data_IF_372931050948
#
_entry.id   IF_372931050948
#
_cell.length_a   1.000
_cell.length_b   1.000
_cell.length_c   1.000
_cell.angle_alpha   90.00
_cell.angle_beta   90.00
_cell.angle_gamma   90.00
#
_symmetry.space_group_name_H-M   'P 1'
#
loop_
_entity.id
_entity.type
_entity.pdbx_description
1 polymer ?
#
# COMPACT_ATOMS: atom_id res chain seq x y z
N UNK A 1 -33.60 -53.81 -13.12
CA UNK A 1 -32.64 -54.32 -11.87
C UNK A 1 -30.98 -53.90 -12.53
N UNK A 2 -30.52 -53.84 -13.29
CA UNK A 2 -29.43 -54.02 -13.46
C UNK A 2 -29.29 -52.48 -14.29
N UNK A 3 -29.92 -51.88 -14.74
CA UNK A 3 -29.47 -50.60 -15.55
C UNK A 3 -30.04 -49.55 -14.70
N UNK A 4 -31.13 -49.71 -13.65
CA UNK A 4 -32.06 -48.60 -12.76
C UNK A 4 -30.13 -48.60 -11.51
N UNK A 5 -29.61 -49.23 -11.06
CA UNK A 5 -28.55 -49.24 -10.26
C UNK A 5 -27.53 -48.28 -10.73
N UNK A 6 -27.18 -48.65 -12.19
CA UNK A 6 -26.31 -47.55 -12.55
C UNK A 6 -26.68 -46.30 -13.19
N UNK A 7 -27.90 -46.24 -13.76
CA UNK A 7 -28.83 -44.59 -13.28
C UNK A 7 -29.03 -43.62 -12.33
N UNK A 8 -29.26 -44.38 -10.89
CA UNK A 8 -28.95 -43.71 -9.59
C UNK A 8 -28.18 -43.76 -9.46
N UNK A 9 -26.49 -44.43 -9.83
CA UNK A 9 -25.16 -44.12 -9.73
C UNK A 9 -25.01 -42.80 -10.05
N UNK A 10 -25.45 -43.03 -11.39
CA UNK A 10 -24.95 -41.56 -12.26
C UNK A 10 -26.09 -40.55 -11.78
N UNK A 11 -27.08 -40.07 -11.09
CA UNK A 11 -27.82 -39.20 -10.76
C UNK A 11 -26.88 -39.07 -9.11
N UNK A 12 -26.00 -39.72 -8.41
CA UNK A 12 -25.70 -39.33 -7.53
C UNK A 12 -24.16 -38.61 -8.32
N UNK A 13 -23.53 -39.12 -8.53
CA UNK A 13 -22.11 -38.41 -8.92
C UNK A 13 -23.11 -37.05 -10.07
N UNK A 14 -23.34 -37.08 -10.65
CA UNK A 14 -23.82 -35.68 -10.78
C UNK A 14 -24.21 -34.36 -10.03
N UNK A 15 -25.10 -34.83 -9.55
CA UNK A 15 -25.57 -34.05 -7.79
C UNK A 15 -23.94 -33.71 -7.15
N UNK A 16 -23.30 -34.43 -7.00
CA UNK A 16 -22.28 -34.05 -6.47
C UNK A 16 -20.94 -33.18 -6.86
N UNK A 17 -21.04 -33.76 -8.66
CA UNK A 17 -20.31 -33.01 -9.25
C UNK A 17 -20.98 -31.73 -9.23
N UNK A 18 -21.95 -31.49 -9.00
CA UNK A 18 -22.87 -29.76 -9.08
C UNK A 18 -22.43 -29.08 -7.86
N UNK A 19 -22.60 -29.43 -6.48
CA UNK A 19 -22.96 -29.20 -5.13
C UNK A 19 -20.55 -28.71 -5.38
N UNK A 20 -19.91 -29.41 -5.32
CA UNK A 20 -18.64 -29.53 -5.89
C UNK A 20 -18.02 -28.08 -6.61
N UNK A 21 -19.17 -27.82 -7.92
CA UNK A 21 -18.73 -26.94 -9.14
C UNK A 21 -19.60 -25.51 -8.24
N UNK A 22 -20.21 -25.71 -7.30
CA UNK A 22 -21.03 -24.06 -6.98
C UNK A 22 -20.21 -23.57 -5.73
N UNK A 23 -20.22 -24.26 -4.62
CA UNK A 23 -19.12 -24.27 -3.62
C UNK A 23 -17.85 -23.36 -4.03
N UNK A 24 -17.10 -23.81 -5.35
CA UNK A 24 -15.96 -23.78 -5.82
C UNK A 24 -16.30 -21.99 -6.38
N UNK A 25 -17.49 -21.72 -7.20
CA UNK A 25 -18.00 -20.73 -7.42
C UNK A 25 -18.10 -19.78 -6.35
N UNK A 26 -18.67 -19.72 -5.05
CA UNK A 26 -18.96 -19.31 -4.23
C UNK A 26 -17.76 -18.67 -3.27
N UNK A 27 -16.64 -19.78 -3.53
CA UNK A 27 -15.13 -19.77 -2.81
C UNK A 27 -14.44 -18.52 -3.71
N UNK A 28 -14.62 -18.65 -4.71
CA UNK A 28 -14.13 -17.54 -5.77
C UNK A 28 -14.43 -16.12 -5.94
N UNK A 29 -15.98 -16.27 -5.53
CA UNK A 29 -16.77 -14.86 -5.40
C UNK A 29 -16.20 -14.21 -3.86
N UNK A 30 -16.32 -15.15 -3.21
CA UNK A 30 -15.57 -14.20 -1.52
C UNK A 30 -14.31 -13.92 -1.63
N UNK A 31 -13.46 -14.65 -2.43
CA UNK A 31 -12.15 -14.46 -2.72
C UNK A 31 -12.05 -12.99 -3.74
N UNK A 32 -12.58 -12.97 -4.18
CA UNK A 32 -12.87 -11.56 -6.03
C UNK A 32 -13.34 -10.37 -4.98
N UNK A 33 -14.17 -10.45 -3.91
CA UNK A 33 -14.92 -9.37 -2.70
C UNK A 33 -14.23 -9.04 -1.85
N UNK A 34 -13.22 -9.80 -1.26
CA UNK A 34 -12.36 -9.90 -0.10
C UNK A 34 -11.19 -8.95 -0.59
N UNK A 35 -10.51 -9.31 -1.97
CA UNK A 35 -9.68 -9.16 -2.89
C UNK A 35 -9.65 -7.26 -3.25
N UNK A 36 -11.08 -7.07 -3.64
CA UNK A 36 -11.54 -5.91 -3.48
C UNK A 36 -11.52 -5.00 -2.40
N UNK A 37 -11.87 -5.28 -2.25
CA UNK A 37 -12.08 -4.94 -0.25
C UNK A 37 -10.25 -4.68 0.16
N UNK A 38 -9.65 -5.22 0.10
CA UNK A 38 -8.31 -5.14 0.50
C UNK A 38 -7.68 -3.78 -0.29
N UNK A 39 -8.18 -4.01 -1.57
CA UNK A 39 -7.68 -2.86 -2.56
C UNK A 39 -8.29 -1.78 -2.24
N UNK A 40 -9.50 -1.21 -1.68
CA UNK A 40 -10.30 -0.24 -1.16
C UNK A 40 -9.55 -0.08 -0.19
N UNK A 41 -9.61 -0.60 1.00
CA UNK A 41 -9.01 -0.36 2.24
C UNK A 41 -7.11 0.22 2.13
N UNK A 42 -6.35 -0.37 1.53
CA UNK A 42 -4.98 -0.12 0.78
C UNK A 42 -5.25 1.44 0.71
N UNK A 43 -6.32 1.45 -0.40
CA UNK A 43 -6.68 3.06 -0.93
C UNK A 43 -6.84 4.34 0.12
N UNK A 44 -7.74 3.77 0.97
CA UNK A 44 -8.36 4.67 2.06
C UNK A 44 -6.90 4.81 3.21
N UNK A 45 -6.57 3.70 3.60
CA UNK A 45 -5.17 3.59 4.14
C UNK A 45 -3.67 4.76 4.20
N UNK A 46 -3.55 4.69 2.53
CA UNK A 46 -2.76 5.66 1.97
C UNK A 46 -3.64 7.11 2.04
N UNK A 47 -4.58 7.50 1.70
CA UNK A 47 -5.31 8.95 2.17
C UNK A 47 -5.48 9.01 3.70
N UNK A 48 -5.82 8.65 4.37
CA UNK A 48 -5.22 8.49 5.81
C UNK A 48 -4.06 9.26 6.10
N UNK A 49 -3.22 7.93 5.35
CA UNK A 49 -1.54 8.36 5.98
C UNK A 49 -1.32 9.81 5.11
N UNK A 50 -1.85 10.15 4.24
CA UNK A 50 -1.61 11.40 3.51
C UNK A 50 -2.01 12.93 4.72
N UNK A 51 -3.28 12.41 5.09
CA UNK A 51 -4.52 13.65 5.74
C UNK A 51 -3.64 13.66 7.28
N UNK A 52 -3.08 12.27 7.61
CA UNK A 52 -3.02 12.63 9.20
C UNK A 52 -0.91 12.54 9.05
N UNK A 53 -0.41 12.54 8.30
CA UNK A 53 1.31 12.74 8.31
C UNK A 53 1.06 13.49 9.41
N UNK A 54 2.42 13.36 10.55
CA UNK A 54 2.85 13.93 11.61
C UNK A 54 4.24 14.42 10.87
N UNK A 55 4.26 15.03 9.85
CA UNK A 55 5.53 15.88 9.10
C UNK A 55 5.58 17.17 9.48
N UNK A 56 7.01 17.24 10.47
CA UNK A 56 7.77 18.46 10.78
C UNK A 56 8.94 18.89 9.90
N UNK A 57 9.28 18.09 9.98
CA UNK A 57 10.51 18.55 8.90
C UNK A 57 10.79 17.72 7.44
N UNK A 58 11.29 18.41 6.47
CA UNK A 58 11.14 17.56 5.27
C UNK A 58 12.80 18.14 4.47
N UNK A 59 13.49 17.46 4.04
CA UNK A 59 14.52 17.78 2.75
C UNK A 59 14.42 17.88 1.47
N UNK A 60 14.60 19.29 1.27
CA UNK A 60 14.15 19.60 -0.26
C UNK A 60 15.34 20.23 -0.51
N UNK A 61 15.83 19.28 -1.94
CA UNK A 61 17.07 19.28 -2.58
C UNK A 61 16.89 20.41 -3.59
N UNK A 62 16.11 20.29 -4.52
CA UNK A 62 15.90 21.56 -5.81
C UNK A 62 14.57 21.91 -5.56
N UNK A 63 14.00 23.07 -6.16
CA UNK A 63 12.54 24.06 -5.92
C UNK A 63 11.84 22.49 -6.47
N UNK A 64 10.77 21.94 -5.60
CA UNK A 64 10.01 21.19 -5.49
C UNK A 64 10.44 19.85 -6.07
N UNK A 65 11.90 19.12 -5.51
CA UNK A 65 12.79 18.37 -5.54
C UNK A 65 12.39 17.67 -3.85
N UNK A 66 12.25 17.31 -3.55
CA UNK A 66 12.12 16.40 -2.39
C UNK A 66 12.67 15.05 -2.10
N UNK A 67 13.82 14.76 -0.61
CA UNK A 67 14.66 13.87 -0.57
C UNK A 67 13.25 12.96 -0.12
N UNK A 68 13.79 11.35 -0.50
CA UNK A 68 12.33 10.16 -0.58
C UNK A 68 13.44 9.18 0.24
N UNK A 69 12.97 8.65 1.22
CA UNK A 69 13.52 6.97 1.88
C UNK A 69 12.54 6.01 1.52
N UNK A 70 12.93 5.22 0.58
CA UNK A 70 12.49 4.23 -0.11
C UNK A 70 12.93 2.74 0.61
N UNK A 71 11.99 2.13 1.26
CA UNK A 71 12.30 0.32 1.48
C UNK A 71 12.14 -0.52 0.23
N UNK A 72 12.51 -0.54 -0.20
CA UNK A 72 13.14 -2.03 -1.24
C UNK A 72 13.59 -3.37 -0.30
N UNK A 73 13.48 -3.98 -1.73
CA UNK A 73 13.73 -5.48 -0.86
C UNK A 73 12.66 -6.39 -0.17
N UNK A 74 12.93 -7.34 -0.14
CA UNK A 74 12.05 -8.55 1.07
C UNK A 74 11.62 -8.00 2.44
N UNK A 75 10.56 -7.83 2.86
CA UNK A 75 10.46 -7.36 4.29
C UNK A 75 10.69 -6.18 4.84
N UNK A 76 11.68 -5.04 3.42
CA UNK A 76 11.42 -3.87 3.64
C UNK A 76 12.97 -3.81 4.46
N UNK A 77 13.99 -4.47 4.41
CA UNK A 77 15.17 -4.77 4.73
C UNK A 77 16.25 -3.81 4.04
N UNK A 78 15.99 -3.24 3.05
CA UNK A 78 17.02 -2.11 2.40
C UNK A 78 16.24 -1.09 2.29
N UNK A 79 17.23 0.12 2.55
CA UNK A 79 16.60 1.72 2.92
C UNK A 79 17.44 2.27 1.71
N UNK A 80 16.54 2.69 0.32
CA UNK A 80 17.27 3.85 -0.44
C UNK A 80 16.77 5.36 -0.27
N UNK A 81 17.95 5.79 -0.31
CA UNK A 81 17.64 7.44 -0.20
C UNK A 81 17.49 7.89 -1.96
N UNK A 82 16.09 7.90 -1.98
CA UNK A 82 15.66 8.57 -3.38
C UNK A 82 15.69 10.36 -3.34
N UNK A 83 14.54 10.15 -4.56
CA UNK A 83 14.19 11.94 -4.51
C UNK A 83 12.85 11.68 -5.25
N UNK A 84 11.92 12.57 -4.85
CA UNK A 84 10.35 12.52 -4.95
C UNK A 84 9.90 13.97 -5.56
N UNK A 85 8.81 14.20 -6.66
CA UNK A 85 8.45 15.52 -6.73
C UNK A 85 7.07 15.65 -5.60
N UNK A 86 6.67 14.91 -5.28
CA UNK A 86 5.72 14.56 -4.37
C UNK A 86 6.20 14.93 -2.29
N UNK A 87 5.90 16.04 -2.22
CA UNK A 87 5.80 16.64 -0.90
C UNK A 87 5.26 15.16 0.15
N UNK A 88 4.36 14.71 -0.56
CA UNK A 88 3.52 13.75 0.58
C UNK A 88 4.70 12.57 1.02
N UNK A 89 5.59 12.46 -0.08
CA UNK A 89 6.20 10.96 -0.04
C UNK A 89 7.37 11.05 0.35
N UNK A 90 8.07 12.45 0.79
CA UNK A 90 9.28 13.11 1.20
C UNK A 90 9.85 12.28 2.22
N UNK A 91 11.02 11.52 2.96
CA UNK A 91 11.49 11.48 4.02
C UNK A 91 11.03 12.57 5.47
N UNK A 92 10.15 12.07 6.07
CA UNK A 92 9.43 12.79 7.37
C UNK A 92 10.93 12.68 8.47
N UNK A 93 11.05 14.37 8.94
CA UNK A 93 11.78 14.09 10.42
C UNK A 93 11.00 14.67 11.21
N UNK A 94 11.07 13.99 12.62
CA UNK A 94 10.70 14.25 13.56
C UNK A 94 11.57 15.61 14.53
N UNK A 95 12.75 14.86 13.95
CA UNK A 95 14.05 16.48 14.53
C UNK A 95 14.31 16.93 13.46
N UNK A 96 14.18 18.72 13.75
CA UNK A 96 14.94 19.29 12.84
C UNK A 96 16.92 18.82 12.68
N UNK A 97 17.27 18.90 13.67
CA UNK A 97 19.05 18.81 13.57
C UNK A 97 19.08 17.19 12.67
N UNK A 98 18.45 16.13 12.70
CA UNK A 98 18.79 15.49 11.79
C UNK A 98 18.46 15.69 10.51
N UNK A 99 17.01 16.70 10.27
CA UNK A 99 17.25 17.39 8.57
C UNK A 99 18.12 17.93 8.10
N UNK A 100 18.29 18.91 9.32
CA UNK A 100 19.48 19.50 8.74
C UNK A 100 20.88 18.68 8.86
N UNK A 101 21.17 17.89 9.13
CA UNK A 101 22.69 16.77 8.94
C UNK A 101 22.46 16.34 7.53
N UNK A 102 21.23 16.00 6.69
CA UNK A 102 21.16 15.42 5.47
C UNK A 102 20.71 16.73 4.31
N UNK A 103 20.37 17.51 5.18
CA UNK A 103 20.17 18.74 3.93
C UNK A 103 21.63 19.69 3.81
N UNK A 104 22.37 19.69 4.74
CA UNK A 104 23.99 19.77 4.54
C UNK A 104 24.57 19.13 3.62
N UNK A 105 24.57 18.00 3.91
CA UNK A 105 25.65 16.29 3.13
C UNK A 105 24.71 16.74 1.75
N UNK A 106 23.15 17.11 1.49
CA UNK A 106 23.37 16.82 -0.06
C UNK A 106 23.19 18.38 -0.28
N UNK A 107 23.39 18.94 0.15
CA UNK A 107 23.19 20.33 -0.27
C UNK A 107 22.07 20.88 -0.93
N UNK A 108 21.32 20.58 0.08
CA UNK A 108 19.60 20.99 0.24
C UNK A 108 19.13 21.78 1.08
N UNK A 109 18.03 22.38 1.41
CA UNK A 109 17.17 22.63 2.67
C UNK A 109 16.07 21.83 3.55
N UNK A 110 16.38 22.54 4.77
CA UNK A 110 15.43 22.32 5.60
C UNK A 110 13.71 22.99 5.58
N UNK A 111 12.57 22.09 5.42
CA UNK A 111 11.19 22.43 5.39
C UNK A 111 10.46 22.31 6.24
N UNK A 112 9.46 23.15 7.13
CA UNK A 112 9.10 22.65 7.96
C UNK A 112 7.78 22.59 6.96
N UNK A 113 7.26 20.99 7.25
CA UNK A 113 5.50 20.82 7.11
C UNK A 113 4.94 21.85 7.44
N UNK A 114 4.22 22.44 7.13
CA UNK A 114 2.40 22.72 7.77
C UNK A 114 1.82 22.68 6.94
N UNK A 115 -0.12 21.87 7.54
CA UNK A 115 -0.44 21.35 6.36
C UNK A 115 -1.37 23.15 5.84
N UNK A 116 -1.33 23.89 6.41
CA UNK A 116 -0.92 25.56 6.01
C UNK A 116 0.31 25.78 5.99
N UNK A 117 0.53 25.96 4.62
CA UNK A 117 1.90 26.65 3.89
C UNK A 117 2.35 28.41 4.72
N UNK A 118 3.22 28.08 5.73
CA UNK A 118 4.11 28.85 6.52
C UNK A 118 5.70 28.53 6.80
N UNK A 119 6.34 29.19 5.42
CA UNK A 119 7.64 28.87 5.47
C UNK A 119 8.30 29.37 6.34
N UNK A 120 9.14 28.59 7.32
CA UNK A 120 10.05 29.24 8.56
C UNK A 120 11.48 29.25 7.54
N UNK A 121 12.03 30.52 7.52
CA UNK A 121 12.69 30.99 7.49
C UNK A 121 14.31 30.15 8.49
#
# INVERSE_FOLDING_TARGET
MMWEIVAIGILILITLLYVIYTDKIEVREKIDELKHDIKRNEKLFENYKKENRPIEYIVELYDGVYLQEEYTGAFSKMITLTTTSNVFEAKSYDNLFLAKIDAEFLSGRVLKYKPNLEVIE
#
